data_IF_631991779601
#
_entry.id   IF_631991779601
#
_cell.length_a   1.000
_cell.length_b   1.000
_cell.length_c   1.000
_cell.angle_alpha   90.00
_cell.angle_beta   90.00
_cell.angle_gamma   90.00
#
_symmetry.space_group_name_H-M   'P 1'
#
loop_
_entity.id
_entity.type
_entity.pdbx_description
1 polymer ?
#
# COMPACT_ATOMS: atom_id res chain seq x y z
N UNK A 1 34.93 -11.06 -18.57
CA UNK A 1 33.75 -10.75 -17.97
C UNK A 1 33.21 -9.15 -18.11
N UNK A 2 32.50 -8.96 -19.28
CA UNK A 2 31.74 -7.68 -19.40
C UNK A 2 31.27 -6.83 -17.83
N UNK A 3 31.22 -5.93 -17.73
CA UNK A 3 30.31 -5.51 -16.35
C UNK A 3 29.14 -5.75 -17.06
N UNK A 4 28.28 -6.18 -16.48
CA UNK A 4 26.82 -6.49 -16.77
C UNK A 4 25.65 -5.30 -17.59
N UNK A 5 26.21 -4.35 -16.67
CA UNK A 5 25.74 -2.96 -16.93
C UNK A 5 27.05 -1.73 -17.16
N UNK A 6 27.71 -1.79 -18.64
CA UNK A 6 28.38 -0.28 -18.78
C UNK A 6 28.37 0.53 -18.71
N UNK A 7 29.00 1.42 -18.41
CA UNK A 7 28.76 3.10 -18.49
C UNK A 7 28.42 3.65 -20.29
N UNK A 8 27.36 4.02 -20.62
CA UNK A 8 26.94 4.21 -21.89
C UNK A 8 26.62 6.04 -21.52
N UNK A 9 27.21 6.60 -22.75
CA UNK A 9 26.51 8.08 -23.17
C UNK A 9 25.28 8.13 -23.90
N UNK A 10 23.85 8.62 -23.33
CA UNK A 10 23.17 8.47 -23.86
C UNK A 10 21.92 9.59 -23.77
N UNK A 11 21.49 9.18 -24.76
CA UNK A 11 19.96 10.22 -24.55
C UNK A 11 19.06 10.25 -23.92
N UNK A 12 18.78 11.39 -22.85
CA UNK A 12 17.71 11.21 -21.59
C UNK A 12 17.01 11.78 -22.03
N UNK A 13 15.44 11.32 -21.23
CA UNK A 13 14.33 12.44 -21.28
C UNK A 13 14.12 13.42 -20.45
N UNK A 14 15.11 13.71 -19.47
CA UNK A 14 15.15 14.61 -18.66
C UNK A 14 16.60 16.15 -18.62
N UNK A 15 17.28 15.83 -19.79
CA UNK A 15 18.42 16.55 -20.23
C UNK A 15 18.41 16.92 -21.47
N UNK A 16 18.58 17.98 -22.43
CA UNK A 16 18.74 17.60 -23.56
C UNK A 16 20.50 17.49 -23.80
N UNK A 17 21.37 17.36 -22.77
CA UNK A 17 22.45 16.74 -23.12
C UNK A 17 22.46 15.59 -23.40
N UNK A 18 23.48 14.81 -23.94
CA UNK A 18 23.57 13.39 -23.16
C UNK A 18 24.31 13.00 -21.91
N UNK A 19 23.59 11.96 -21.15
CA UNK A 19 24.35 11.83 -19.80
C UNK A 19 24.63 9.93 -19.76
N UNK A 20 25.46 9.92 -18.91
CA UNK A 20 26.23 8.50 -18.34
C UNK A 20 25.07 7.86 -17.85
N UNK A 21 24.60 7.03 -18.30
CA UNK A 21 23.54 5.92 -18.01
C UNK A 21 24.47 4.36 -17.84
N UNK A 22 23.61 3.40 -17.31
CA UNK A 22 24.27 2.13 -17.44
C UNK A 22 23.57 1.38 -18.44
N UNK A 23 23.26 1.66 -19.69
CA UNK A 23 22.54 1.04 -20.36
C UNK A 23 21.00 1.40 -20.39
N UNK A 24 20.55 0.13 -20.67
CA UNK A 24 18.82 -0.01 -20.87
C UNK A 24 18.59 -0.85 -20.18
N UNK A 25 16.97 -0.53 -19.35
CA UNK A 25 16.49 -2.01 -19.07
C UNK A 25 15.00 -1.18 -19.05
N UNK A 26 14.47 -2.62 -19.80
CA UNK A 26 12.69 -2.06 -20.67
C UNK A 26 13.05 -0.85 -21.01
N UNK A 27 13.92 -1.09 -22.44
CA UNK A 27 14.15 0.31 -23.15
C UNK A 27 14.67 1.20 -22.77
N UNK A 28 14.60 1.82 -21.34
CA UNK A 28 14.46 3.23 -21.15
C UNK A 28 16.09 2.94 -20.24
N UNK A 29 16.97 4.52 -20.15
CA UNK A 29 17.65 4.49 -19.43
C UNK A 29 17.65 3.98 -17.72
N UNK A 30 19.13 3.22 -17.54
CA UNK A 30 19.61 2.46 -16.42
C UNK A 30 20.15 3.24 -15.70
N UNK A 31 20.15 3.46 -14.21
CA UNK A 31 21.21 4.38 -13.60
C UNK A 31 21.22 3.91 -12.17
N UNK A 32 22.87 4.05 -11.77
CA UNK A 32 23.07 3.84 -10.55
C UNK A 32 22.81 4.80 -9.72
N UNK A 33 22.98 4.05 -8.33
CA UNK A 33 22.57 4.82 -6.83
C UNK A 33 23.16 6.28 -6.94
N UNK A 34 22.61 7.39 -6.39
CA UNK A 34 22.95 8.42 -6.52
C UNK A 34 23.44 8.79 -8.05
N UNK A 35 23.12 8.65 -8.65
CA UNK A 35 23.29 8.89 -10.49
C UNK A 35 22.37 9.93 -10.40
N UNK A 36 21.21 9.54 -10.64
CA UNK A 36 19.76 10.22 -10.55
C UNK A 36 20.06 12.05 -10.38
N UNK A 37 19.46 12.81 -11.12
CA UNK A 37 18.99 14.12 -10.65
C UNK A 37 18.33 14.64 -9.61
N UNK A 38 18.30 14.47 -8.87
CA UNK A 38 16.87 14.60 -7.32
C UNK A 38 16.10 15.50 -7.58
N UNK A 39 16.28 16.48 -8.48
CA UNK A 39 15.55 17.82 -8.77
C UNK A 39 14.34 17.84 -10.11
N UNK A 40 15.05 16.88 -10.83
CA UNK A 40 13.93 16.30 -11.96
C UNK A 40 13.19 14.73 -11.85
N UNK A 41 13.97 13.85 -11.25
CA UNK A 41 13.58 12.23 -10.91
C UNK A 41 13.54 12.35 -9.75
N UNK A 42 12.20 11.53 -9.49
CA UNK A 42 11.59 11.05 -8.22
C UNK A 42 10.93 9.44 -8.13
N UNK A 43 10.94 8.72 -7.10
CA UNK A 43 10.45 7.68 -7.12
C UNK A 43 8.67 7.78 -6.39
N UNK A 44 8.52 7.26 -7.01
CA UNK A 44 6.71 6.82 -6.42
C UNK A 44 6.74 7.22 -5.02
N UNK A 45 7.68 6.38 -4.12
CA UNK A 45 7.23 7.11 -2.98
C UNK A 45 7.83 8.84 -2.68
N UNK A 46 9.05 9.11 -3.35
CA UNK A 46 9.69 10.41 -2.62
C UNK A 46 8.15 11.52 -3.53
N UNK A 47 7.70 10.95 -4.67
CA UNK A 47 6.23 12.08 -4.72
C UNK A 47 5.38 12.41 -3.92
N UNK A 48 5.25 11.16 -3.49
CA UNK A 48 3.87 10.97 -2.16
C UNK A 48 4.22 11.66 -0.89
N UNK A 49 5.45 11.32 -0.79
CA UNK A 49 5.78 12.49 0.57
C UNK A 49 5.55 14.08 0.09
N UNK A 50 5.92 13.94 -1.07
CA UNK A 50 5.34 15.58 -1.60
C UNK A 50 4.19 15.77 -1.78
N UNK A 51 3.07 14.54 -1.83
CA UNK A 51 1.66 14.89 -2.27
C UNK A 51 1.20 14.96 -3.77
N UNK A 52 2.52 14.33 -4.18
CA UNK A 52 2.23 14.37 -5.57
C UNK A 52 1.89 12.69 -5.89
N UNK A 53 2.04 12.02 -7.44
CA UNK A 53 1.80 11.03 -8.09
C UNK A 53 2.27 11.49 -9.29
N UNK A 54 2.91 10.14 -9.87
CA UNK A 54 3.05 10.38 -11.48
C UNK A 54 2.26 10.97 -12.59
N UNK A 55 1.14 11.29 -12.22
CA UNK A 55 0.45 11.76 -13.24
C UNK A 55 -0.23 10.52 -13.94
N UNK A 56 0.12 9.78 -14.18
CA UNK A 56 -0.09 8.91 -15.47
C UNK A 56 0.85 8.52 -16.40
N UNK A 57 2.38 8.76 -16.14
CA UNK A 57 3.23 8.62 -17.19
C UNK A 57 3.53 7.42 -16.54
N UNK A 58 4.50 6.75 -17.51
CA UNK A 58 5.06 5.53 -17.54
C UNK A 58 6.66 6.25 -17.03
N UNK A 59 7.56 5.10 -16.12
CA UNK A 59 8.61 5.38 -15.34
C UNK A 59 9.65 6.47 -16.81
N UNK A 60 10.38 7.33 -16.61
CA UNK A 60 10.92 7.77 -17.69
C UNK A 60 12.57 6.86 -17.11
N UNK A 61 13.06 5.95 -16.32
CA UNK A 61 14.22 5.42 -16.02
C UNK A 61 14.13 4.44 -15.24
N UNK A 62 14.78 3.39 -14.71
CA UNK A 62 14.80 2.65 -13.94
C UNK A 62 16.56 3.15 -13.04
N UNK A 63 16.39 3.30 -11.86
CA UNK A 63 17.23 3.10 -10.53
C UNK A 63 17.96 1.66 -10.41
N UNK A 64 19.02 1.17 -10.15
CA UNK A 64 19.02 0.30 -9.79
C UNK A 64 20.50 -0.14 -8.79
N UNK A 65 20.06 -0.49 -7.58
CA UNK A 65 20.97 -0.91 -6.40
C UNK A 65 21.13 -2.25 -6.15
N UNK A 66 22.00 -2.47 -5.06
CA UNK A 66 22.20 -3.43 -4.34
C UNK A 66 21.21 -3.14 -2.73
N UNK A 67 20.12 -3.83 -2.89
CA UNK A 67 19.35 -3.70 -0.93
C UNK A 67 20.25 -4.85 -0.18
N UNK A 68 20.73 -3.65 0.63
CA UNK A 68 21.68 -4.84 1.88
C UNK A 68 20.60 -5.55 2.89
N UNK A 69 19.40 -4.53 3.09
CA UNK A 69 18.64 -5.89 4.10
C UNK A 69 17.38 -6.50 3.33
N UNK A 70 17.03 -6.75 2.09
CA UNK A 70 16.69 -7.82 1.22
C UNK A 70 17.76 -8.27 0.77
N UNK A 71 19.10 -8.74 0.50
CA UNK A 71 20.01 -9.13 0.06
C UNK A 71 20.21 -9.45 -1.58
N UNK A 72 19.44 -8.51 -1.97
CA UNK A 72 19.12 -8.58 -3.89
C UNK A 72 19.61 -7.32 -4.35
N UNK A 73 19.95 -7.57 -5.40
CA UNK A 73 19.18 -6.49 -6.43
C UNK A 73 17.94 -5.67 -6.69
N UNK A 74 17.67 -4.52 -6.62
CA UNK A 74 16.11 -4.22 -6.39
C UNK A 74 16.56 -2.86 -7.75
N UNK A 75 15.50 -2.79 -8.47
CA UNK A 75 15.17 -2.00 -9.33
C UNK A 75 13.84 -0.77 -9.33
N UNK A 76 14.28 0.04 -9.15
CA UNK A 76 13.50 1.35 -9.18
C UNK A 76 12.58 2.36 -9.85
N UNK A 77 11.17 2.05 -10.16
CA UNK A 77 11.17 3.19 -11.26
C UNK A 77 11.10 4.70 -10.84
N UNK A 78 12.14 5.64 -11.63
CA UNK A 78 11.83 7.17 -11.82
C UNK A 78 11.10 8.22 -12.61
N UNK A 79 10.32 8.69 -12.12
CA UNK A 79 9.56 9.40 -13.05
C UNK A 79 9.83 11.32 -12.92
N UNK A 80 9.57 12.05 -13.91
CA UNK A 80 9.68 13.12 -13.96
C UNK A 80 8.78 13.69 -12.70
N UNK A 81 9.71 15.05 -11.90
CA UNK A 81 8.85 15.89 -11.03
C UNK A 81 7.84 16.59 -11.73
N UNK A 82 8.60 17.28 -12.66
CA UNK A 82 7.66 18.02 -13.79
C UNK A 82 6.56 17.95 -14.04
N UNK A 83 6.46 16.67 -14.31
CA UNK A 83 4.91 15.90 -15.01
C UNK A 83 4.27 15.03 -14.00
N UNK A 84 4.72 15.55 -12.64
CA UNK A 84 3.73 14.69 -11.51
C UNK A 84 2.73 15.74 -11.38
N UNK A 85 1.67 15.47 -10.87
CA UNK A 85 0.33 15.56 -10.82
C UNK A 85 0.19 16.03 -9.09
N UNK A 86 -0.53 16.96 -8.35
CA UNK A 86 -1.37 16.58 -7.32
C UNK A 86 -1.92 15.44 -6.88
N UNK A 87 -1.60 14.50 -5.69
CA UNK A 87 -2.98 13.17 -5.20
C UNK A 87 -4.45 13.96 -5.64
N UNK A 88 -4.53 13.28 -6.24
CA UNK A 88 -6.45 13.43 -5.82
C UNK A 88 -6.89 13.64 -5.05
N UNK A 89 -7.72 14.64 -4.22
CA UNK A 89 -8.31 15.01 -3.15
C UNK A 89 -9.09 13.78 -2.69
N UNK A 90 -9.38 13.76 -1.30
CA UNK A 90 -10.58 12.60 -1.46
C UNK A 90 -11.74 13.39 -1.29
N UNK A 91 -12.28 12.81 -2.48
CA UNK A 91 -13.91 13.81 -1.95
C UNK A 91 -15.12 13.29 -1.10
N UNK A 92 -15.91 14.29 -1.17
CA UNK A 92 -16.81 13.43 0.13
C UNK A 92 -18.00 12.88 -0.20
N UNK A 93 -17.79 12.43 -1.57
CA UNK A 93 -18.76 10.79 -2.19
C UNK A 93 -17.60 9.72 -1.98
N UNK A 94 -16.35 9.54 -2.11
CA UNK A 94 -15.36 8.59 -1.76
C UNK A 94 -15.39 8.77 -0.36
N UNK A 95 -15.48 9.91 0.64
CA UNK A 95 -15.69 9.53 1.72
C UNK A 95 -16.58 8.83 2.13
N UNK A 96 -18.20 9.01 1.87
CA UNK A 96 -19.18 8.22 1.86
C UNK A 96 -18.95 7.06 1.60
N UNK A 97 -18.55 6.76 0.42
CA UNK A 97 -18.48 5.18 -0.54
C UNK A 97 -17.53 4.49 0.79
N UNK A 98 -16.35 5.39 0.99
CA UNK A 98 -15.75 3.86 2.14
C UNK A 98 -16.21 3.82 3.39
N UNK A 99 -16.61 4.68 3.92
CA UNK A 99 -18.02 4.75 5.38
C UNK A 99 -18.71 3.85 4.80
N UNK A 100 -19.79 3.49 3.76
CA UNK A 100 -20.30 2.17 3.88
C UNK A 100 -19.50 1.25 3.53
N UNK A 101 -18.32 1.10 2.79
CA UNK A 101 -17.64 -0.01 2.90
C UNK A 101 -17.35 -0.82 3.41
N UNK A 102 -17.13 0.14 5.15
CA UNK A 102 -16.53 -0.14 5.98
C UNK A 102 -17.17 -0.11 7.09
N UNK A 103 -18.51 -0.39 7.00
CA UNK A 103 -20.02 -0.42 7.56
C UNK A 103 -19.84 -2.13 7.41
N UNK A 104 -20.18 -2.08 6.21
CA UNK A 104 -20.83 -3.25 5.32
C UNK A 104 -19.38 -4.38 6.00
N UNK A 105 -17.89 -4.36 6.07
CA UNK A 105 -16.87 -4.97 6.72
C UNK A 105 -17.32 -5.11 8.15
N UNK A 106 -17.51 -4.57 9.34
CA UNK A 106 -18.13 -4.59 10.13
C UNK A 106 -19.72 -5.62 10.92
N UNK A 107 -19.98 -4.93 9.98
CA UNK A 107 -21.40 -5.91 10.19
C UNK A 107 -21.66 -7.04 9.97
N UNK A 108 -21.97 -8.19 11.25
CA UNK A 108 -22.27 -9.26 11.66
C UNK A 108 -23.46 -9.86 10.13
N UNK A 109 -23.13 -11.19 9.95
CA UNK A 109 -24.33 -11.58 9.05
C UNK A 109 -25.34 -11.99 9.95
N UNK A 110 -25.12 -12.21 11.33
CA UNK A 110 -26.10 -13.44 12.40
C UNK A 110 -26.90 -12.09 13.03
N UNK A 111 -26.09 -11.74 13.40
CA UNK A 111 -26.53 -10.27 14.24
C UNK A 111 -27.02 -9.04 13.71
N UNK A 112 -26.48 -8.76 12.93
CA UNK A 112 -26.37 -7.75 12.02
C UNK A 112 -25.98 -5.92 13.05
N UNK A 113 -25.79 -6.73 13.82
CA UNK A 113 -24.31 -5.67 14.84
C UNK A 113 -23.29 -5.42 14.60
N UNK A 114 -22.90 -4.05 14.19
CA UNK A 114 -21.44 -3.28 13.47
C UNK A 114 -20.37 -3.10 14.83
N UNK A 115 -19.04 -3.57 14.26
CA UNK A 115 -18.25 -3.85 15.57
C UNK A 115 -17.49 -2.64 15.04
N UNK A 116 -16.48 -2.74 16.08
CA UNK A 116 -15.52 -1.15 16.12
C UNK A 116 -14.27 -1.67 14.93
N UNK A 117 -13.98 -2.72 14.58
CA UNK A 117 -12.62 -3.44 14.42
C UNK A 117 -13.51 -4.27 12.69
N UNK A 118 -12.51 -4.38 11.90
CA UNK A 118 -13.55 -5.42 10.63
C UNK A 118 -13.23 -6.80 10.86
N UNK A 119 -14.80 -7.20 10.74
CA UNK A 119 -14.82 -8.82 10.95
C UNK A 119 -13.85 -9.32 9.77
N UNK A 120 -13.29 -11.19 10.31
CA UNK A 120 -12.91 -11.79 9.28
C UNK A 120 -13.47 -11.88 7.89
N UNK A 121 -12.76 -12.01 6.58
CA UNK A 121 -12.85 -11.88 5.26
C UNK A 121 -14.21 -13.15 5.11
N UNK A 122 -13.58 -14.36 5.74
CA UNK A 122 -13.90 -16.02 5.18
C UNK A 122 -15.69 -15.93 5.90
N UNK A 123 -15.72 -15.65 6.96
CA UNK A 123 -17.21 -15.66 7.81
C UNK A 123 -18.52 -14.57 7.90
N UNK A 124 -17.74 -13.11 8.07
CA UNK A 124 -17.88 -12.23 8.61
C UNK A 124 -19.05 -12.46 9.69
N UNK A 125 -19.09 -12.61 10.47
CA UNK A 125 -19.57 -13.26 11.79
C UNK A 125 -18.69 -12.64 12.51
N UNK A 126 -19.47 -12.07 13.77
CA UNK A 126 -18.95 -11.07 14.94
C UNK A 126 -17.97 -12.67 15.84
N UNK A 127 -17.51 -12.30 16.98
CA UNK A 127 -16.50 -13.40 17.99
C UNK A 127 -17.68 -14.39 18.50
N UNK A 128 -19.10 -13.33 19.16
CA UNK A 128 -19.95 -13.70 19.73
C UNK A 128 -21.21 -14.72 19.17
N UNK A 129 -21.17 -14.33 18.20
CA UNK A 129 -22.19 -15.40 17.22
C UNK A 129 -21.81 -16.50 16.81
N UNK A 130 -19.95 -16.76 16.44
CA UNK A 130 -19.14 -17.62 15.68
C UNK A 130 -18.93 -18.65 17.05
N UNK A 131 -18.86 -18.02 18.14
CA UNK A 131 -19.12 -19.04 19.43
C UNK A 131 -20.27 -19.53 19.99
N UNK A 132 -21.43 -19.03 19.55
CA UNK A 132 -22.87 -19.79 19.63
C UNK A 132 -22.48 -20.85 18.22
N UNK A 133 -22.69 -20.38 17.51
CA UNK A 133 -22.83 -21.29 16.39
C UNK A 133 -21.72 -22.31 16.35
N UNK A 134 -21.30 -22.90 17.17
CA UNK A 134 -20.13 -23.73 16.95
C UNK A 134 -18.50 -23.79 16.51
N UNK A 135 -17.54 -23.18 17.05
CA UNK A 135 -16.57 -22.90 16.25
C UNK A 135 -16.09 -24.28 15.18
N UNK A 136 -15.55 -23.94 14.24
CA UNK A 136 -14.71 -24.92 13.17
C UNK A 136 -13.55 -25.37 14.24
N UNK A 137 -13.30 -26.57 14.09
CA UNK A 137 -11.69 -27.38 14.61
C UNK A 137 -10.71 -26.49 14.36
N UNK A 138 -10.71 -25.57 13.22
CA UNK A 138 -9.38 -24.73 13.04
C UNK A 138 -9.45 -23.77 13.54
N UNK A 139 -10.61 -23.11 14.04
CA UNK A 139 -10.68 -21.97 14.34
C UNK A 139 -9.50 -21.60 15.41
N UNK A 140 -9.20 -20.05 15.13
CA UNK A 140 -7.83 -19.45 16.50
C UNK A 140 -8.48 -18.90 17.38
N UNK A 141 -10.28 -19.27 17.56
CA UNK A 141 -10.66 -19.40 19.14
C UNK A 141 -10.60 -20.46 19.59
N UNK A 142 -10.53 -21.83 18.95
CA UNK A 142 -10.70 -23.03 19.67
C UNK A 142 -9.37 -22.66 20.89
N UNK A 143 -8.38 -22.43 21.11
CA UNK A 143 -7.48 -22.03 22.13
C UNK A 143 -7.83 -21.41 23.20
N UNK A 144 -8.71 -20.33 23.13
CA UNK A 144 -9.72 -19.40 24.35
C UNK A 144 -10.34 -20.76 24.42
N UNK A 145 -10.69 -21.54 24.44
CA UNK A 145 -11.83 -22.35 25.47
C UNK A 145 -12.05 -22.86 27.07
N UNK A 146 -11.08 -21.96 27.90
CA UNK A 146 -11.06 -22.04 28.88
C UNK A 146 -11.47 -20.86 29.78
N UNK A 147 -12.55 -20.16 28.48
CA UNK A 147 -13.13 -18.63 29.24
C UNK A 147 -14.35 -18.53 28.48
N UNK A 148 -15.28 -17.83 29.12
CA UNK A 148 -16.44 -16.88 29.01
C UNK A 148 -16.00 -16.00 27.51
N UNK A 149 -17.03 -15.35 26.72
CA UNK A 149 -16.64 -14.73 26.12
C UNK A 149 -16.15 -13.01 26.17
N UNK A 150 -15.51 -12.97 26.13
CA UNK A 150 -14.65 -11.30 27.17
C UNK A 150 -16.04 -9.83 26.83
N UNK A 151 -16.33 -10.12 25.58
CA UNK A 151 -17.37 -9.44 25.50
C UNK A 151 -18.51 -10.01 24.52
N UNK A 152 -19.84 -9.53 25.12
CA UNK A 152 -20.96 -9.41 24.30
C UNK A 152 -21.36 -8.75 23.15
N UNK A 153 -22.10 -9.28 22.22
CA UNK A 153 -22.24 -8.18 20.96
C UNK A 153 -22.69 -6.86 21.27
N UNK A 154 -23.86 -6.87 22.31
CA UNK A 154 -24.24 -4.88 22.64
C UNK A 154 -22.97 -4.86 23.17
N UNK A 155 -21.76 -5.31 24.06
CA UNK A 155 -20.66 -4.75 24.49
C UNK A 155 -19.97 -4.28 23.28
N UNK A 156 -19.69 -5.18 22.33
CA UNK A 156 -19.09 -4.97 21.19
C UNK A 156 -19.50 -3.44 20.01
N UNK A 157 -20.77 -3.65 20.03
CA UNK A 157 -21.49 -2.55 19.47
C UNK A 157 -21.08 -0.87 20.52
N UNK A 158 -21.31 -1.08 21.37
CA UNK A 158 -21.48 -0.14 22.19
C UNK A 158 -19.51 0.41 22.42
N UNK A 159 -18.55 -0.38 21.79
CA UNK A 159 -16.94 0.12 22.04
C UNK A 159 -16.98 1.36 20.72
N UNK A 160 -17.92 0.82 19.55
CA UNK A 160 -17.82 2.01 18.55
C UNK A 160 -18.06 2.99 18.32
N UNK A 161 -19.21 3.16 19.85
CA UNK A 161 -19.28 4.92 20.11
C UNK A 161 -18.10 5.83 20.93
N UNK A 162 -17.51 5.07 21.61
CA UNK A 162 -16.60 5.58 22.60
C UNK A 162 -15.24 5.59 21.33
N UNK A 163 -15.12 4.84 20.20
CA UNK A 163 -14.27 5.21 19.16
C UNK A 163 -14.02 6.08 18.47
N UNK A 164 -15.38 6.44 18.10
CA UNK A 164 -15.80 7.90 17.30
C UNK A 164 -16.31 8.98 17.84
N UNK A 165 -16.13 8.92 19.41
CA UNK A 165 -15.43 10.32 20.04
C UNK A 165 -14.27 11.08 20.27
N UNK A 166 -13.26 9.95 20.24
CA UNK A 166 -11.79 10.58 20.03
C UNK A 166 -11.68 10.74 18.58
#
# INVERSE_FOLDING_TARGET
MARRNPWVLAAVPWSQDLEFTRGRWCGKPLLSYNIAPRHLLATRHQLRAENMRPGGQDPVAFLYFRCHKAAKLVYANLYLIAEAKPVRPMTPARAAALAKAMAARRTCRECGETGWAELPKAHRTCEACLYTAGLPADSYLHDYLIGEPTLTAAEHAALTEVSRTR
#
